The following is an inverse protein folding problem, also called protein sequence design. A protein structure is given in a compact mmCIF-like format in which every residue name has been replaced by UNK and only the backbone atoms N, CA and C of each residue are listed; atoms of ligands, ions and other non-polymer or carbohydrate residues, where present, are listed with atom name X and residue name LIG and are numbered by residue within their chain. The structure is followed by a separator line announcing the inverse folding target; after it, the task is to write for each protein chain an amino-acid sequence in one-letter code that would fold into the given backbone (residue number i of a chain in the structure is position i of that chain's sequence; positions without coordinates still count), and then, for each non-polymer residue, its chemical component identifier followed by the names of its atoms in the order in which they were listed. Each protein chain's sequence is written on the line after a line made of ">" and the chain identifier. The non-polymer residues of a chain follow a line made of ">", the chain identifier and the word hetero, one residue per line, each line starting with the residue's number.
data_IF_670830423223
#
_entry.id   IF_670830423223
#
_cell.length_a   1.000
_cell.length_b   1.000
_cell.length_c   1.000
_cell.angle_alpha   90.00
_cell.angle_beta   90.00
_cell.angle_gamma   90.00
#
_symmetry.space_group_name_H-M   'P 1'
#
loop_
_entity.id
_entity.type
_entity.pdbx_description
1 polymer ?
#
# COMPACT_ATOMS: atom_id res chain seq x y z
N UNK A 1 -7.90 35.89 17.59
CA UNK A 1 -6.96 35.03 16.61
C UNK A 1 -7.00 33.60 16.62
N UNK A 2 -7.53 32.62 16.02
CA UNK A 2 -7.41 31.49 15.52
C UNK A 2 -6.10 30.43 16.08
N UNK A 3 -6.01 30.65 17.31
CA UNK A 3 -4.88 29.89 18.25
C UNK A 3 -5.36 28.19 18.50
N UNK A 4 -5.39 27.75 16.97
CA UNK A 4 -5.83 26.72 17.00
C UNK A 4 -4.25 25.86 16.24
N UNK A 5 -3.83 25.27 17.47
CA UNK A 5 -2.66 24.26 17.08
C UNK A 5 -2.73 23.17 15.98
N UNK A 6 -2.06 23.30 14.87
CA UNK A 6 -2.08 22.21 14.07
C UNK A 6 -2.12 20.82 14.22
N UNK A 7 -2.96 19.90 13.85
CA UNK A 7 -3.09 18.42 14.42
C UNK A 7 -2.11 17.83 13.98
N UNK A 8 -1.44 16.96 15.28
CA UNK A 8 -0.18 15.88 15.10
C UNK A 8 -0.38 14.85 13.74
N UNK A 9 -0.34 14.75 13.05
CA UNK A 9 0.08 13.74 11.66
C UNK A 9 -0.47 14.59 10.20
N UNK A 10 -0.82 15.40 10.69
CA UNK A 10 -0.18 15.85 9.14
C UNK A 10 0.87 16.33 8.27
N UNK A 11 1.74 16.03 8.88
CA UNK A 11 3.38 15.92 8.60
C UNK A 11 3.90 14.84 8.98
N UNK A 12 4.30 14.04 8.03
CA UNK A 12 5.06 12.71 8.19
C UNK A 12 6.27 12.94 8.59
N UNK A 13 7.31 14.07 9.17
CA UNK A 13 8.24 13.90 9.31
C UNK A 13 8.16 14.98 10.62
N UNK A 14 7.03 15.54 11.62
CA UNK A 14 6.95 16.15 12.37
C UNK A 14 7.41 15.13 13.66
N UNK A 15 7.96 15.82 14.68
CA UNK A 15 8.44 14.99 15.58
C UNK A 15 7.71 15.41 16.88
N UNK A 16 6.99 14.18 17.41
CA UNK A 16 5.73 14.51 18.79
C UNK A 16 6.33 14.85 19.50
N UNK A 17 7.69 15.09 19.72
CA UNK A 17 7.70 15.90 21.11
C UNK A 17 8.06 17.06 21.06
N UNK A 18 8.10 17.76 19.81
CA UNK A 18 8.28 19.44 19.32
C UNK A 18 6.72 19.86 19.00
N UNK A 19 6.09 18.73 18.56
CA UNK A 19 4.71 19.23 18.77
C UNK A 19 4.00 19.23 19.89
N UNK A 20 4.48 18.35 21.18
CA UNK A 20 3.84 18.47 22.68
C UNK A 20 4.27 19.62 23.30
N UNK A 21 5.60 20.34 23.15
CA UNK A 21 6.31 21.76 23.36
C UNK A 21 5.03 22.54 23.08
N UNK A 22 4.96 22.81 21.90
CA UNK A 22 4.08 23.86 21.27
C UNK A 22 2.79 23.83 21.35
N UNK A 23 2.16 22.55 22.33
CA UNK A 23 0.74 22.08 22.59
C UNK A 23 1.07 22.60 23.75
N UNK A 24 2.23 22.29 24.29
CA UNK A 24 1.93 22.77 26.29
C UNK A 24 2.13 24.67 26.57
N UNK A 25 3.11 25.01 25.28
CA UNK A 25 2.79 26.85 25.32
C UNK A 25 1.73 27.28 25.06
N UNK A 26 1.00 26.66 24.07
CA UNK A 26 -0.62 27.45 23.98
C UNK A 26 -0.99 27.05 25.05
N UNK A 27 -1.86 26.03 25.39
CA UNK A 27 -2.47 25.39 26.51
C UNK A 27 -1.94 26.18 27.89
N UNK A 28 -0.60 26.62 28.22
CA UNK A 28 -0.28 27.92 29.03
C UNK A 28 -0.51 29.21 29.11
N UNK A 29 -0.65 29.51 27.39
CA UNK A 29 -1.02 31.05 27.07
C UNK A 29 -2.55 31.29 27.34
N UNK A 30 -2.74 30.30 27.03
CA UNK A 30 -4.62 29.98 26.88
C UNK A 30 -5.34 29.79 28.67
N UNK A 31 -4.28 29.67 29.71
CA UNK A 31 -4.67 29.23 30.87
C UNK A 31 -5.23 28.24 31.23
N UNK A 32 -5.02 27.05 30.47
CA UNK A 32 -5.93 25.96 30.54
C UNK A 32 -5.32 24.64 32.02
N UNK A 33 -6.43 24.51 32.46
CA UNK A 33 -6.09 23.62 33.65
C UNK A 33 -5.53 22.07 33.12
N UNK A 34 -4.60 21.66 33.58
CA UNK A 34 -4.43 20.03 33.27
C UNK A 34 -5.17 19.09 33.00
N UNK A 35 -6.52 19.29 34.01
CA UNK A 35 -7.97 18.40 33.45
C UNK A 35 -8.13 18.55 31.98
N UNK A 36 -7.77 19.98 31.83
CA UNK A 36 -8.43 20.16 30.11
C UNK A 36 -7.30 20.16 29.35
N UNK A 37 -6.48 20.26 29.88
CA UNK A 37 -5.25 19.50 28.58
C UNK A 37 -5.26 18.40 28.00
N UNK A 38 -5.44 17.45 29.37
CA UNK A 38 -5.73 15.84 29.03
C UNK A 38 -7.12 15.31 28.51
N UNK A 39 -7.95 16.28 28.75
CA UNK A 39 -9.25 16.19 27.56
C UNK A 39 -8.67 16.42 26.42
N UNK A 40 -8.31 17.76 26.00
CA UNK A 40 -7.53 18.18 24.76
C UNK A 40 -7.23 17.00 24.19
N UNK A 41 -6.04 16.47 24.56
CA UNK A 41 -5.10 15.52 24.12
C UNK A 41 -5.76 13.82 24.00
N UNK A 42 -7.00 13.64 24.51
CA UNK A 42 -7.74 12.72 24.71
C UNK A 42 -9.03 13.07 23.40
N UNK A 43 -9.23 14.26 23.11
CA UNK A 43 -9.76 14.34 22.34
C UNK A 43 -9.18 14.49 21.12
N UNK A 44 -8.30 14.65 20.51
CA UNK A 44 -7.27 14.75 19.60
C UNK A 44 -6.90 13.56 19.30
N UNK A 45 -6.38 12.46 20.32
CA UNK A 45 -6.35 11.10 19.70
C UNK A 45 -7.29 10.33 19.59
N UNK A 46 -8.62 10.58 20.00
CA UNK A 46 -10.05 10.00 19.61
C UNK A 46 -10.66 11.10 18.11
N UNK A 47 -9.77 12.62 17.74
CA UNK A 47 -9.80 13.09 16.25
C UNK A 47 -8.96 12.50 15.34
N UNK A 48 -8.10 12.14 15.89
CA UNK A 48 -7.02 10.91 14.98
C UNK A 48 -7.28 9.72 14.61
N UNK A 49 -7.97 8.84 15.52
CA UNK A 49 -8.35 7.37 15.39
C UNK A 49 -9.58 7.37 14.82
N UNK A 50 -10.90 8.78 14.59
CA UNK A 50 -11.62 8.70 14.14
C UNK A 50 -11.14 9.19 12.73
N UNK A 51 -10.29 9.86 12.18
CA UNK A 51 -10.08 11.07 10.88
C UNK A 51 -8.86 9.19 10.14
N UNK A 52 -8.29 8.67 10.89
CA UNK A 52 -7.63 6.86 10.46
C UNK A 52 -9.03 5.90 10.14
N UNK A 53 -10.08 6.03 10.91
CA UNK A 53 -11.15 5.45 10.83
C UNK A 53 -11.88 6.30 9.64
N UNK A 54 -12.23 7.50 9.16
CA UNK A 54 -12.58 7.64 8.26
C UNK A 54 -11.77 7.77 6.29
N UNK A 55 -10.25 7.23 7.00
CA UNK A 55 -9.42 7.29 5.74
C UNK A 55 -9.24 5.33 5.23
N UNK A 56 -9.68 4.66 6.46
CA UNK A 56 -10.05 3.05 6.27
C UNK A 56 -11.69 3.06 5.71
N UNK A 57 -12.59 3.84 6.17
CA UNK A 57 -13.83 4.12 5.54
C UNK A 57 -13.98 4.44 3.72
N UNK A 58 -12.80 5.73 3.50
CA UNK A 58 -12.61 6.08 1.91
C UNK A 58 -11.81 4.91 1.31
N UNK A 59 -11.24 3.75 2.06
CA UNK A 59 -11.15 2.73 1.29
C UNK A 59 -12.19 1.59 1.14
N UNK A 60 -13.35 1.95 1.82
CA UNK A 60 -14.93 1.31 1.01
C UNK A 60 -15.31 2.40 -0.52
N UNK A 61 -15.38 2.00 -1.43
CA UNK A 61 -16.26 0.37 -1.69
C UNK A 61 -15.21 0.26 -2.75
N UNK A 62 -14.13 -0.59 -2.99
CA UNK A 62 -13.53 -1.96 -3.82
C UNK A 62 -14.17 -3.05 -3.48
N UNK A 63 -15.31 -3.32 -4.03
CA UNK A 63 -15.28 -4.65 -3.99
C UNK A 63 -14.31 -5.87 -4.28
N UNK A 64 -14.27 -6.88 -3.47
CA UNK A 64 -13.37 -7.92 -4.13
C UNK A 64 -13.18 -8.25 -4.99
N UNK A 65 -14.41 -8.51 -5.95
CA UNK A 65 -14.46 -8.83 -6.72
C UNK A 65 -14.20 -8.12 -7.92
N UNK A 66 -14.26 -6.68 -8.03
CA UNK A 66 -13.10 -5.68 -8.65
C UNK A 66 -12.08 -6.10 -8.47
N UNK A 67 -11.46 -6.45 -7.66
CA UNK A 67 -10.07 -6.13 -6.95
C UNK A 67 -9.68 -7.26 -8.03
N UNK A 68 -9.97 -8.93 -7.90
CA UNK A 68 -9.74 -9.79 -8.58
C UNK A 68 -10.19 -9.63 -10.39
N UNK A 69 -11.32 -8.67 -10.90
CA UNK A 69 -11.83 -8.73 -12.29
C UNK A 69 -10.39 -7.96 -12.39
N UNK A 70 -9.92 -6.75 -12.27
CA UNK A 70 -8.50 -5.77 -12.60
C UNK A 70 -7.32 -6.64 -12.53
N UNK A 71 -7.36 -7.64 -11.44
CA UNK A 71 -5.87 -8.95 -11.79
C UNK A 71 -5.77 -9.46 -12.62
N UNK A 72 -7.48 -10.07 -13.09
CA UNK A 72 -7.88 -10.85 -14.25
C UNK A 72 -7.58 -10.15 -15.52
N UNK A 73 -7.43 -8.86 -15.40
CA UNK A 73 -7.59 -8.27 -16.52
C UNK A 73 -6.42 -7.80 -16.86
N UNK A 74 -5.49 -7.92 -15.98
CA UNK A 74 -4.25 -7.04 -16.46
C UNK A 74 -3.22 -7.89 -16.78
N UNK A 75 -2.80 -7.69 -17.98
CA UNK A 75 -2.02 -8.59 -18.43
C UNK A 75 -0.55 -8.06 -18.50
N UNK A 76 1.00 -8.54 -18.90
CA UNK A 76 1.86 -7.74 -18.84
C UNK A 76 2.06 -7.07 -20.40
N UNK A 77 2.42 -6.06 -20.44
CA UNK A 77 2.32 -5.06 -21.40
C UNK A 77 4.01 -5.49 -21.97
N UNK A 78 3.89 -5.16 -23.33
CA UNK A 78 5.39 -5.30 -23.91
C UNK A 78 6.52 -4.06 -24.11
N UNK A 79 6.36 -3.36 -23.24
CA UNK A 79 7.31 -2.02 -23.07
C UNK A 79 7.41 -1.84 -21.39
N UNK A 80 6.74 -3.07 -20.27
CA UNK A 80 6.98 -2.81 -18.98
C UNK A 80 8.10 -4.32 -19.17
N UNK A 81 8.63 -4.09 -17.89
CA UNK A 81 9.44 -5.11 -17.35
C UNK A 81 8.92 -5.79 -16.30
N UNK A 82 9.19 -7.22 -16.41
CA UNK A 82 8.33 -8.08 -15.31
C UNK A 82 8.29 -7.86 -14.28
N UNK A 83 9.27 -6.96 -13.54
CA UNK A 83 9.48 -6.74 -12.09
C UNK A 83 8.09 -5.42 -12.06
N UNK A 84 8.10 -4.37 -13.11
CA UNK A 84 6.95 -3.52 -12.92
C UNK A 84 5.75 -3.84 -13.30
N UNK A 85 6.00 -5.41 -14.09
CA UNK A 85 4.47 -5.98 -13.99
C UNK A 85 3.92 -6.49 -12.98
N UNK A 86 5.14 -7.07 -11.94
CA UNK A 86 4.74 -7.64 -10.76
C UNK A 86 4.14 -6.58 -9.51
N UNK A 87 4.97 -5.30 -9.31
CA UNK A 87 4.38 -4.06 -8.34
C UNK A 87 3.18 -3.77 -8.53
N UNK A 88 3.23 -3.43 -9.92
CA UNK A 88 1.58 -2.65 -10.43
C UNK A 88 0.58 -4.08 -10.14
N UNK A 89 1.36 -5.35 -10.38
CA UNK A 89 -0.16 -5.95 -9.89
C UNK A 89 -0.73 -6.08 -7.98
N UNK A 90 0.79 -6.55 -7.47
CA UNK A 90 0.96 -6.31 -6.00
C UNK A 90 0.00 -4.79 -5.53
N UNK A 91 0.21 -3.65 -6.27
CA UNK A 91 -0.39 -2.37 -5.89
C UNK A 91 -1.93 -2.14 -6.00
N UNK A 92 -2.64 -3.38 -7.45
CA UNK A 92 -3.67 -3.79 -7.24
C UNK A 92 -3.95 -4.75 -6.54
N UNK A 93 -3.41 -5.71 -6.13
CA UNK A 93 -3.67 -6.47 -4.95
C UNK A 93 -3.75 -5.90 -3.61
N UNK A 94 -3.33 -5.02 -3.29
CA UNK A 94 -3.46 -4.29 -2.12
C UNK A 94 -4.59 -3.48 -1.56
N UNK A 95 -5.32 -3.28 -2.41
CA UNK A 95 -7.04 -2.95 -1.79
C UNK A 95 -7.91 -4.46 -2.00
N UNK A 96 -6.97 -5.25 -1.53
CA UNK A 96 -8.19 -6.42 -0.66
C UNK A 96 -7.22 -7.56 -0.46
N UNK A 97 -7.90 -8.15 0.59
CA UNK A 97 -6.99 -9.43 0.85
C UNK A 97 -7.56 -10.42 0.50
N UNK A 98 -5.65 -10.59 -0.74
CA UNK A 98 -5.99 -11.71 -1.23
C UNK A 98 -4.00 -12.46 -1.06
N UNK A 99 -4.45 -13.89 -0.92
CA UNK A 99 -3.03 -15.00 -0.75
C UNK A 99 -2.28 -14.70 -1.77
N UNK A 100 -0.77 -14.82 -1.35
CA UNK A 100 -0.18 -14.51 -2.01
C UNK A 100 0.05 -15.96 -3.37
N UNK A 101 -0.44 -17.32 -3.50
CA UNK A 101 -0.92 -18.41 -4.44
C UNK A 101 -1.50 -17.93 -5.19
N UNK A 102 -2.66 -17.12 -4.36
CA UNK A 102 -3.47 -16.40 -5.85
C UNK A 102 -2.97 -15.48 -6.14
N UNK A 103 -2.19 -14.65 -5.48
CA UNK A 103 -1.60 -13.17 -6.53
C UNK A 103 -0.62 -13.84 -7.94
N UNK A 104 0.27 -14.80 -7.54
CA UNK A 104 1.04 -15.76 -7.80
C UNK A 104 0.37 -16.41 -9.12
N UNK A 105 -0.78 -16.72 -9.02
CA UNK A 105 -1.60 -17.43 -10.21
C UNK A 105 -2.01 -16.02 -11.45
N UNK A 106 -2.16 -15.17 -10.56
CA UNK A 106 -2.62 -13.77 -11.47
C UNK A 106 -1.38 -13.49 -12.14
N UNK A 107 -0.42 -13.05 -11.44
CA UNK A 107 0.71 -12.76 -12.13
C UNK A 107 1.51 -13.66 -13.54
N UNK A 108 1.43 -15.35 -13.38
CA UNK A 108 1.79 -15.95 -13.82
C UNK A 108 0.72 -15.77 -15.07
N UNK A 109 -0.20 -16.12 -15.14
CA UNK A 109 -1.71 -15.66 -16.18
C UNK A 109 -1.79 -14.87 -16.73
N UNK A 110 -1.08 -13.81 -15.88
CA UNK A 110 -0.91 -12.33 -17.21
C UNK A 110 0.05 -11.94 -17.30
N UNK A 111 0.93 -12.93 -17.40
CA UNK A 111 2.82 -12.26 -17.63
C UNK A 111 3.07 -13.12 -18.70
N UNK A 112 2.37 -14.45 -19.24
CA UNK A 112 3.17 -15.87 -19.86
C UNK A 112 1.48 -16.34 -20.28
N UNK A 113 1.58 -16.71 -21.60
CA UNK A 113 0.62 -17.43 -22.26
C UNK A 113 1.53 -18.76 -22.37
N UNK A 114 2.42 -19.32 -22.79
CA UNK A 114 3.33 -20.35 -23.22
C UNK A 114 3.10 -21.60 -21.88
N UNK A 115 2.21 -22.50 -21.65
CA UNK A 115 1.85 -23.89 -21.14
C UNK A 115 3.20 -24.16 -20.15
N UNK A 116 4.58 -24.54 -20.55
CA UNK A 116 5.35 -24.59 -20.11
C UNK A 116 6.12 -24.06 -19.37
N UNK A 117 5.87 -22.79 -19.66
CA UNK A 117 6.81 -21.55 -18.74
C UNK A 117 5.88 -21.50 -17.89
N UNK A 118 4.55 -21.20 -17.85
CA UNK A 118 3.40 -20.92 -16.74
C UNK A 118 3.74 -22.14 -16.09
N UNK A 119 4.06 -23.88 -16.12
CA UNK A 119 4.20 -24.75 -15.22
C UNK A 119 5.45 -24.46 -14.48
N UNK A 120 6.82 -24.32 -15.35
CA UNK A 120 7.95 -23.37 -14.13
C UNK A 120 7.50 -21.78 -13.17
N UNK A 121 6.67 -21.30 -13.64
CA UNK A 121 6.38 -20.25 -12.48
C UNK A 121 5.57 -20.58 -11.67
N UNK A 122 4.71 -21.49 -11.76
CA UNK A 122 4.01 -21.84 -10.59
C UNK A 122 4.72 -23.07 -9.39
N UNK A 123 4.97 -23.08 -10.10
CA UNK A 123 6.70 -23.64 -8.75
C UNK A 123 7.04 -22.70 -7.64
N UNK A 124 7.20 -21.78 -7.99
CA UNK A 124 7.24 -20.29 -6.93
C UNK A 124 6.22 -20.28 -5.83
N UNK A 125 6.58 -20.46 -4.56
CA UNK A 125 5.91 -20.20 -3.16
C UNK A 125 5.96 -18.79 -2.69
N UNK A 126 6.68 -17.77 -3.38
CA UNK A 126 6.88 -16.90 -2.71
C UNK A 126 6.62 -15.77 -3.92
N UNK A 127 5.98 -14.25 -3.64
CA UNK A 127 6.09 -13.55 -4.53
C UNK A 127 7.46 -13.38 -5.15
N UNK A 128 8.45 -13.23 -4.03
CA UNK A 128 10.19 -13.15 -4.03
C UNK A 128 10.97 -14.19 -4.96
N UNK A 129 10.51 -15.19 -4.73
CA UNK A 129 11.13 -16.26 -5.71
C UNK A 129 10.30 -16.09 -7.49
N UNK A 130 9.09 -16.02 -7.45
CA UNK A 130 8.27 -15.80 -8.67
C UNK A 130 9.22 -14.53 -9.46
N UNK A 131 9.52 -13.30 -8.84
CA UNK A 131 10.56 -12.12 -9.12
C UNK A 131 11.62 -12.65 -10.02
N UNK A 132 12.07 -13.59 -9.31
CA UNK A 132 13.56 -14.30 -9.61
C UNK A 132 13.55 -14.82 -10.34
N UNK A 133 12.70 -15.66 -10.91
CA UNK A 133 12.06 -16.80 -11.90
C UNK A 133 11.60 -15.75 -12.80
N UNK A 134 11.22 -14.60 -13.18
CA UNK A 134 10.08 -13.77 -13.67
C UNK A 134 11.54 -12.87 -14.97
N UNK A 135 12.73 -12.57 -14.00
CA UNK A 135 13.70 -11.57 -13.97
C UNK A 135 14.43 -13.25 -15.30
N UNK A 136 14.75 -14.15 -14.94
CA UNK A 136 15.37 -15.08 -15.53
C UNK A 136 14.83 -15.84 -17.01
N UNK A 137 13.51 -15.57 -16.88
CA UNK A 137 12.27 -16.06 -18.22
C UNK A 137 13.09 -14.16 -19.06
N UNK A 138 12.60 -13.29 -18.36
CA UNK A 138 12.73 -12.33 -19.48
C UNK A 138 14.14 -11.62 -20.12
N UNK A 139 14.90 -12.34 -19.27
CA UNK A 139 16.47 -12.14 -19.91
C UNK A 139 16.25 -13.54 -21.47
N UNK A 140 15.73 -14.49 -20.71
CA UNK A 140 15.98 -15.83 -21.77
C UNK A 140 15.50 -15.35 -23.29
N UNK A 141 14.07 -14.54 -23.23
CA UNK A 141 13.10 -14.45 -23.93
C UNK A 141 13.80 -13.49 -24.69
N UNK A 142 14.39 -12.49 -24.12
CA UNK A 142 15.05 -11.63 -25.14
C UNK A 142 16.18 -12.43 -25.72
N UNK A 143 16.69 -13.07 -25.78
CA UNK A 143 18.26 -13.75 -25.75
C UNK A 143 17.45 -14.78 -27.07
N UNK A 144 16.42 -15.30 -27.34
CA UNK A 144 15.92 -16.44 -27.97
C UNK A 144 15.02 -15.23 -28.82
N UNK A 145 15.20 -13.92 -28.93
CA UNK A 145 14.22 -12.86 -29.69
C UNK A 145 15.27 -12.19 -30.97
N UNK A 146 16.68 -12.32 -30.26
CA UNK A 146 17.26 -11.75 -31.20
C UNK A 146 18.30 -12.75 -32.33
N UNK A 147 18.22 -14.00 -32.58
CA UNK A 147 18.48 -15.22 -33.40
C UNK A 147 17.03 -15.34 -34.23
#
# INVERSE_FOLDING_TARGET
>A
MEDAIDAYGDDVNRDIVAWFYEFEGVATMAQRTEDQKNIMCQVQYIVLSFAKDINKRIWEIVRASDVHRRLISRQKKRNESALEYVYEMQRIASNAVIDESSLIEYIVDGAVTNARTRASLYRAKTIEELKEELVFWERADMENSDT
#
